data_IF_245323870569
#
_entry.id   IF_245323870569
#
_cell.length_a   1.000
_cell.length_b   1.000
_cell.length_c   1.000
_cell.angle_alpha   90.00
_cell.angle_beta   90.00
_cell.angle_gamma   90.00
#
_symmetry.space_group_name_H-M   'P 1'
#
loop_
_entity.id
_entity.type
_entity.pdbx_description
1 polymer ?
#
# COMPACT_ATOMS: atom_id res chain seq x y z
N UNK A 1 0.19 9.41 19.02
CA UNK A 1 0.12 7.83 20.21
C UNK A 1 -0.93 7.48 20.13
N UNK A 2 -1.71 8.20 20.88
CA UNK A 2 -3.51 7.81 21.54
C UNK A 2 -4.13 7.38 20.16
N UNK A 3 -4.39 7.96 19.53
CA UNK A 3 -5.41 7.38 17.87
C UNK A 3 -4.84 6.00 17.84
N UNK A 4 -3.58 6.23 17.12
CA UNK A 4 -3.19 4.93 16.40
C UNK A 4 -3.46 3.65 17.48
N UNK A 5 -2.93 3.67 18.80
CA UNK A 5 -3.44 2.38 19.77
C UNK A 5 -4.61 2.60 20.02
N UNK A 6 -5.83 3.27 19.70
CA UNK A 6 -7.26 3.47 19.63
C UNK A 6 -7.64 2.30 18.23
N UNK A 7 -7.00 2.81 16.89
CA UNK A 7 -7.73 2.77 15.96
C UNK A 7 -6.89 0.51 15.80
N UNK A 8 -5.67 0.82 16.53
CA UNK A 8 -5.06 -0.65 16.33
C UNK A 8 -5.86 -1.82 17.39
N UNK A 9 -6.18 -1.07 18.14
CA UNK A 9 -7.62 -1.74 19.30
C UNK A 9 -8.74 -2.14 18.89
N UNK A 10 -9.53 -1.19 18.38
CA UNK A 10 -10.58 -0.93 17.23
C UNK A 10 -10.45 -2.17 16.14
N UNK A 11 -9.52 -1.84 15.22
CA UNK A 11 -9.32 -3.18 14.33
C UNK A 11 -8.68 -4.67 15.01
N UNK A 12 -8.41 -4.07 16.00
CA UNK A 12 -8.07 -6.24 16.83
C UNK A 12 -9.30 -6.76 17.12
N UNK A 13 -10.94 -6.16 17.81
CA UNK A 13 -11.93 -5.81 17.77
C UNK A 13 -12.61 -6.23 16.47
N UNK A 14 -12.40 -5.76 15.59
CA UNK A 14 -12.98 -5.77 14.19
C UNK A 14 -12.79 -7.35 13.54
N UNK A 15 -11.44 -7.66 13.54
CA UNK A 15 -10.74 -9.14 13.18
C UNK A 15 -11.59 -10.02 14.11
N UNK A 16 -11.86 -9.86 15.31
CA UNK A 16 -12.53 -10.86 15.77
C UNK A 16 -13.65 -11.40 15.70
N UNK A 17 -14.45 -9.63 15.47
CA UNK A 17 -15.80 -10.11 14.62
C UNK A 17 -15.81 -10.57 13.16
N UNK A 18 -14.81 -10.06 12.56
CA UNK A 18 -14.68 -10.72 10.87
C UNK A 18 -14.40 -12.15 10.80
N UNK A 19 -13.91 -12.74 11.95
CA UNK A 19 -13.45 -13.86 11.88
C UNK A 19 -15.00 -14.90 12.10
N UNK A 20 -15.74 -14.50 13.40
CA UNK A 20 -17.20 -15.21 13.63
C UNK A 20 -18.11 -15.34 12.73
N UNK A 21 -17.83 -14.63 12.11
CA UNK A 21 -18.82 -13.94 10.57
C UNK A 21 -18.65 -14.41 9.86
N UNK A 22 -17.00 -15.09 9.28
CA UNK A 22 -16.79 -16.02 8.08
C UNK A 22 -16.63 -17.21 8.87
N UNK A 23 -16.48 -17.62 10.06
CA UNK A 23 -17.20 -18.82 10.24
C UNK A 23 -18.72 -19.87 10.40
N UNK A 24 -19.32 -18.49 10.56
CA UNK A 24 -20.95 -18.91 10.53
C UNK A 24 -20.72 -18.88 8.82
N UNK A 25 -20.36 -18.21 7.92
CA UNK A 25 -20.95 -17.94 6.13
C UNK A 25 -21.07 -19.09 5.92
N UNK A 26 -22.40 -18.95 4.95
CA UNK A 26 -22.23 -20.76 4.14
C UNK A 26 -21.35 -20.05 2.95
N UNK A 27 -20.77 -21.45 2.13
CA UNK A 27 -20.22 -21.64 1.31
C UNK A 27 -20.57 -21.40 0.02
N UNK A 28 -21.76 -21.20 -0.40
CA UNK A 28 -22.12 -20.94 -1.44
C UNK A 28 -22.35 -19.39 -1.89
N UNK A 29 -22.26 -19.04 -3.49
CA UNK A 29 -21.98 -17.89 -4.24
C UNK A 29 -22.68 -16.93 -3.03
N UNK A 30 -24.01 -16.75 -2.68
CA UNK A 30 -24.79 -15.78 -1.91
C UNK A 30 -23.54 -15.61 -0.15
N UNK A 31 -23.50 -16.46 0.03
CA UNK A 31 -22.74 -16.74 1.49
C UNK A 31 -21.59 -15.46 1.16
N UNK A 32 -20.55 -16.84 0.13
CA UNK A 32 -19.51 -15.40 -0.35
C UNK A 32 -19.42 -13.95 -0.88
N UNK A 33 -20.22 -13.75 -1.21
CA UNK A 33 -20.47 -12.35 -1.81
C UNK A 33 -20.82 -11.35 0.04
N UNK A 34 -21.61 -12.12 0.54
CA UNK A 34 -22.41 -11.35 1.83
C UNK A 34 -20.98 -11.45 2.70
N UNK A 35 -20.43 -12.14 2.74
CA UNK A 35 -18.71 -12.34 3.65
C UNK A 35 -17.70 -11.19 2.98
N UNK A 36 -17.51 -10.90 1.89
CA UNK A 36 -16.66 -10.31 0.99
C UNK A 36 -17.01 -8.58 1.54
N UNK A 37 -18.59 -8.19 1.18
CA UNK A 37 -19.04 -7.17 1.48
C UNK A 37 -19.10 -6.63 2.95
N UNK A 38 -19.02 -7.65 4.01
CA UNK A 38 -18.70 -7.72 5.54
C UNK A 38 -17.45 -6.81 5.85
N UNK A 39 -16.25 -7.79 4.81
CA UNK A 39 -14.83 -7.44 5.09
C UNK A 39 -14.87 -6.13 4.68
N UNK A 40 -15.36 -5.66 4.15
CA UNK A 40 -14.34 -3.80 3.21
C UNK A 40 -14.60 -2.99 4.65
N UNK A 41 -15.22 -2.90 5.65
CA UNK A 41 -14.55 -2.01 6.51
C UNK A 41 -13.31 -2.44 6.97
N UNK A 42 -13.19 -3.84 7.38
CA UNK A 42 -11.89 -4.34 7.76
C UNK A 42 -10.81 -3.85 6.84
N UNK A 43 -11.08 -4.14 6.07
CA UNK A 43 -10.04 -3.68 4.24
C UNK A 43 -9.42 -2.19 4.33
N UNK A 44 -10.15 -1.35 4.64
CA UNK A 44 -10.33 0.06 4.85
C UNK A 44 -9.46 0.60 6.45
N UNK A 45 -10.12 -0.42 7.04
CA UNK A 45 -9.14 -0.22 8.50
C UNK A 45 -7.65 -0.31 8.24
N UNK A 46 -7.62 -1.53 7.41
CA UNK A 46 -6.08 -1.98 7.08
C UNK A 46 -5.35 -1.12 6.59
N UNK A 47 -5.89 -0.63 5.41
CA UNK A 47 -5.43 0.21 5.03
C UNK A 47 -4.86 1.76 5.19
N UNK A 48 -6.15 2.61 5.83
CA UNK A 48 -5.81 3.41 6.77
C UNK A 48 -4.48 3.15 7.80
N UNK A 49 -4.39 1.63 8.72
CA UNK A 49 -3.33 1.51 9.67
C UNK A 49 -2.09 1.50 8.89
N UNK A 50 -1.95 1.33 7.50
CA UNK A 50 -0.46 1.42 6.93
C UNK A 50 -0.50 2.88 7.24
N UNK A 51 -1.38 3.51 6.31
CA UNK A 51 -1.38 5.13 6.34
C UNK A 51 -0.52 5.38 7.65
N UNK A 52 -1.11 5.36 8.44
CA UNK A 52 -0.74 5.76 10.36
C UNK A 52 0.14 5.19 10.94
N UNK A 53 0.90 3.89 10.50
CA UNK A 53 2.19 3.65 10.77
C UNK A 53 3.99 4.29 9.94
N UNK A 54 3.19 4.74 8.69
CA UNK A 54 4.19 4.80 8.19
C UNK A 54 4.31 6.67 8.42
N UNK A 55 2.93 7.18 8.50
CA UNK A 55 2.86 8.68 9.10
C UNK A 55 4.02 8.54 10.32
N UNK A 56 3.29 7.86 11.03
CA UNK A 56 4.52 7.87 12.32
C UNK A 56 5.95 7.53 12.56
N UNK A 57 6.11 6.66 11.34
CA UNK A 57 7.53 6.42 11.32
C UNK A 57 8.13 8.02 10.67
N UNK A 58 8.25 8.34 9.96
CA UNK A 58 7.92 9.30 9.25
C UNK A 58 8.76 10.64 10.28
N UNK A 59 7.33 10.94 10.95
CA UNK A 59 7.20 11.67 12.12
C UNK A 59 8.09 12.11 12.84
N UNK A 60 8.59 10.37 13.37
CA UNK A 60 9.55 10.17 14.12
C UNK A 60 11.00 10.55 13.22
N UNK A 61 11.35 10.20 12.29
CA UNK A 61 12.25 10.11 11.56
C UNK A 61 12.93 11.58 11.47
N UNK A 62 11.64 12.51 10.68
CA UNK A 62 11.34 14.33 10.90
C UNK A 62 12.20 14.74 12.47
N UNK A 63 11.38 13.92 13.49
CA UNK A 63 11.81 14.78 14.96
C UNK A 63 13.32 14.42 15.22
N UNK A 64 14.20 13.11 14.58
CA UNK A 64 15.34 12.57 14.92
C UNK A 64 16.26 13.71 14.68
N UNK A 65 15.97 13.68 13.08
CA UNK A 65 17.03 14.64 12.25
C UNK A 65 16.53 16.15 12.14
N UNK A 66 15.83 16.42 13.11
CA UNK A 66 15.81 18.12 13.59
C UNK A 66 16.66 18.11 14.58
N UNK A 67 16.41 17.41 15.53
CA UNK A 67 16.91 17.54 17.28
C UNK A 67 18.40 17.67 16.70
N UNK A 68 18.74 16.12 15.48
CA UNK A 68 20.36 15.86 15.67
C UNK A 68 20.95 16.96 14.43
N UNK A 69 20.43 17.59 13.55
CA UNK A 69 21.20 18.18 12.61
C UNK A 69 20.82 20.06 12.89
N UNK A 70 19.30 20.60 13.61
CA UNK A 70 19.04 21.88 13.44
C UNK A 70 19.30 22.15 15.19
N UNK A 71 18.99 21.52 15.76
CA UNK A 71 18.97 22.00 17.12
C UNK A 71 20.48 21.51 18.14
N UNK A 72 21.12 20.79 17.62
CA UNK A 72 22.30 20.67 17.93
C UNK A 72 22.18 19.81 19.06
N UNK A 73 21.10 18.70 18.81
CA UNK A 73 20.92 17.65 20.16
C UNK A 73 22.12 16.84 20.43
N UNK A 74 22.93 16.33 19.71
CA UNK A 74 24.34 15.55 19.27
C UNK A 74 25.41 16.24 20.86
N UNK A 75 25.10 17.61 21.34
CA UNK A 75 26.32 17.70 22.08
C UNK A 75 25.62 17.62 23.56
N UNK A 76 24.25 17.22 23.83
CA UNK A 76 23.46 17.49 24.85
C UNK A 76 23.97 15.71 25.54
N UNK A 77 24.01 15.65 26.78
CA UNK A 77 24.63 14.63 27.29
C UNK A 77 23.22 13.45 27.19
N UNK A 78 22.51 13.79 27.19
CA UNK A 78 21.12 13.18 27.29
C UNK A 78 20.82 12.63 26.01
N UNK A 79 21.88 12.96 24.86
CA UNK A 79 21.19 12.65 23.00
C UNK A 79 22.68 11.12 23.02
N UNK A 80 21.89 10.09 23.54
CA UNK A 80 22.48 8.90 22.81
C UNK A 80 22.64 8.49 21.60
N UNK A 81 23.57 8.87 20.86
CA UNK A 81 23.35 8.91 19.14
C UNK A 81 23.30 7.04 18.78
N UNK A 82 24.26 6.31 19.84
CA UNK A 82 23.63 4.92 19.57
C UNK A 82 22.55 4.14 19.89
N UNK A 83 21.54 4.66 20.82
CA UNK A 83 20.40 3.85 21.30
C UNK A 83 19.17 4.51 19.95
N UNK A 84 19.46 5.92 20.09
CA UNK A 84 18.35 6.64 18.92
C UNK A 84 18.60 5.87 17.66
N UNK A 85 19.47 5.44 16.89
CA UNK A 85 19.60 5.10 15.58
C UNK A 85 19.88 3.72 15.94
N UNK A 86 19.82 2.64 16.74
CA UNK A 86 19.30 1.34 17.13
C UNK A 86 17.82 1.27 17.02
N UNK A 87 17.21 2.00 17.97
CA UNK A 87 15.63 2.08 18.25
C UNK A 87 14.88 2.31 16.90
N UNK A 88 15.20 3.41 16.14
CA UNK A 88 14.85 3.62 14.84
C UNK A 88 15.18 2.71 13.89
N UNK A 89 15.85 2.29 13.83
CA UNK A 89 16.30 0.80 12.85
C UNK A 89 15.12 -0.12 13.28
N UNK A 90 14.99 -0.31 14.41
CA UNK A 90 13.62 -1.18 14.94
C UNK A 90 12.70 -0.81 14.78
N UNK A 91 12.57 0.07 15.02
CA UNK A 91 11.12 0.52 14.64
C UNK A 91 10.52 0.61 13.40
N UNK A 92 12.20 0.83 12.36
CA UNK A 92 11.58 0.69 10.65
C UNK A 92 11.42 -0.67 9.99
N UNK A 93 12.22 -1.58 10.94
CA UNK A 93 12.00 -2.98 10.92
C UNK A 93 10.61 -3.17 11.46
N UNK A 94 10.27 -3.00 12.63
CA UNK A 94 9.05 -3.22 13.33
C UNK A 94 7.41 -2.64 12.26
N UNK A 95 7.74 -1.83 11.60
CA UNK A 95 6.72 -1.09 10.58
C UNK A 95 6.48 -1.77 9.60
N UNK A 96 7.37 -1.95 8.87
CA UNK A 96 7.61 -2.97 7.46
C UNK A 96 7.12 -3.96 7.70
N UNK A 97 7.30 -4.72 9.13
CA UNK A 97 6.59 -5.92 8.98
C UNK A 97 5.10 -5.91 9.37
N UNK A 98 4.51 -5.09 10.07
CA UNK A 98 3.35 -4.58 10.54
C UNK A 98 2.53 -4.08 9.17
N UNK A 99 3.00 -3.58 8.14
CA UNK A 99 2.97 -3.12 6.62
C UNK A 99 2.36 -3.88 6.04
N UNK A 100 3.72 -4.74 6.03
CA UNK A 100 3.25 -6.33 4.87
C UNK A 100 2.42 -7.11 5.71
N UNK A 101 1.89 -7.19 6.58
CA UNK A 101 1.01 -8.15 7.05
C UNK A 101 -0.46 -7.07 7.15
N UNK A 102 -0.76 -5.97 7.03
CA UNK A 102 -2.33 -5.31 6.95
C UNK A 102 -2.16 -5.16 5.26
N UNK A 103 -1.32 -5.27 4.60
CA UNK A 103 -1.30 -4.83 3.05
C UNK A 103 -2.23 -6.43 2.49
N UNK A 104 -2.08 -7.57 3.43
CA UNK A 104 -2.42 -8.67 3.00
C UNK A 104 -3.98 -8.63 2.83
N UNK A 105 -4.53 -7.87 4.11
CA UNK A 105 -6.11 -8.36 4.15
C UNK A 105 -6.59 -7.23 3.29
N UNK A 106 -6.40 -5.98 2.24
CA UNK A 106 -6.44 -5.17 1.97
C UNK A 106 -6.40 -5.73 0.36
N UNK A 107 -5.61 -6.61 0.02
CA UNK A 107 -5.43 -7.55 -0.94
C UNK A 107 -6.14 -8.36 -1.05
N UNK A 108 -6.23 -9.14 -0.30
CA UNK A 108 -7.20 -10.75 -0.77
C UNK A 108 -8.79 -9.46 -0.80
N UNK A 109 -8.68 -9.38 -0.03
CA UNK A 109 -10.45 -7.97 -0.22
C UNK A 109 -10.76 -7.60 -1.95
N UNK A 110 -9.40 -7.06 -2.04
CA UNK A 110 -9.66 -6.23 -3.30
C UNK A 110 -9.72 -7.79 -4.59
N UNK A 111 -9.06 -8.69 -4.51
CA UNK A 111 -9.10 -10.02 -5.11
C UNK A 111 -10.31 -10.32 -5.07
N UNK A 112 -11.08 -10.54 -3.85
CA UNK A 112 -12.43 -11.20 -3.83
C UNK A 112 -13.18 -10.52 -4.44
N UNK A 113 -13.33 -9.33 -4.42
CA UNK A 113 -13.94 -7.81 -5.01
C UNK A 113 -13.89 -8.24 -6.60
N UNK A 114 -12.90 -7.85 -7.10
CA UNK A 114 -12.58 -8.11 -8.10
C UNK A 114 -12.89 -9.43 -9.05
N UNK A 115 -12.62 -10.31 -8.33
CA UNK A 115 -14.16 -11.87 -9.15
C UNK A 115 -14.85 -11.76 -9.05
N UNK A 116 -16.05 -11.41 -7.64
CA UNK A 116 -16.80 -11.22 -7.56
C UNK A 116 -18.08 -10.40 -8.60
N UNK A 117 -17.44 -9.08 -8.13
CA UNK A 117 -17.57 -8.02 -9.21
C UNK A 117 -18.14 -8.47 -11.18
N UNK A 118 -17.14 -9.37 -11.61
CA UNK A 118 -16.55 -9.50 -12.98
C UNK A 118 -17.49 -11.18 -13.20
N UNK A 119 -17.98 -11.56 -11.47
CA UNK A 119 -18.44 -13.12 -11.87
C UNK A 119 -19.51 -12.99 -11.03
N UNK A 120 -20.68 -12.43 -10.83
CA UNK A 120 -21.28 -12.35 -10.01
C UNK A 120 -22.15 -13.40 -9.90
N UNK A 121 -22.70 -14.42 -10.42
CA UNK A 121 -22.97 -16.05 -10.35
C UNK A 121 -22.27 -16.97 -10.25
N UNK A 122 -20.37 -16.59 -10.12
CA UNK A 122 -19.57 -17.63 -10.47
C UNK A 122 -19.67 -18.57 -11.41
N UNK A 123 -19.81 -17.57 -12.81
CA UNK A 123 -19.89 -18.60 -13.54
C UNK A 123 -18.97 -18.15 -14.25
N UNK A 124 -18.41 -18.60 -15.15
CA UNK A 124 -17.98 -17.72 -16.70
C UNK A 124 -18.89 -17.26 -17.47
N UNK A 125 -18.15 -15.92 -17.37
CA UNK A 125 -19.58 -15.37 -18.60
C UNK A 125 -17.94 -14.25 -19.43
N UNK A 126 -18.76 -13.44 -20.54
CA UNK A 126 -17.98 -12.59 -21.52
C UNK A 126 -17.76 -10.97 -20.12
N UNK A 127 -16.34 -10.91 -20.11
CA UNK A 127 -15.71 -9.79 -19.38
C UNK A 127 -15.17 -9.17 -20.81
N UNK A 128 -15.27 -7.75 -21.00
CA UNK A 128 -14.20 -7.07 -22.48
C UNK A 128 -13.05 -7.01 -21.70
N UNK A 129 -12.05 -7.42 -22.74
CA UNK A 129 -10.47 -7.23 -22.12
C UNK A 129 -10.25 -8.60 -21.30
N UNK A 130 -11.05 -8.91 -20.83
CA UNK A 130 -10.68 -10.25 -19.92
C UNK A 130 -10.74 -11.75 -20.24
N UNK A 131 -12.04 -11.73 -20.62
CA UNK A 131 -12.59 -12.99 -21.42
C UNK A 131 -13.39 -13.09 -21.95
N UNK A 132 -13.89 -14.23 -22.88
CA UNK A 132 -14.80 -14.25 -24.02
C UNK A 132 -15.15 -15.80 -23.96
N UNK A 133 -16.07 -16.26 -23.88
CA UNK A 133 -17.03 -17.91 -24.78
C UNK A 133 -17.25 -18.13 -25.72
N UNK A 134 -16.12 -18.65 -26.59
CA UNK A 134 -16.15 -18.71 -27.88
C UNK A 134 -16.82 -19.88 -28.24
N UNK A 135 -17.87 -20.18 -29.28
CA UNK A 135 -18.22 -21.57 -29.80
C UNK A 135 -17.09 -21.67 -31.18
N UNK A 136 -17.43 -22.86 -31.73
CA UNK A 136 -16.66 -23.19 -33.05
C UNK A 136 -16.93 -22.71 -33.98
N UNK A 137 -18.01 -21.87 -34.28
CA UNK A 137 -18.69 -21.45 -35.30
C UNK A 137 -17.96 -19.86 -35.58
N UNK A 138 -17.97 -19.46 -34.03
CA UNK A 138 -17.12 -18.25 -34.01
C UNK A 138 -15.68 -18.40 -34.39
N UNK A 139 -14.94 -19.45 -33.75
CA UNK A 139 -13.65 -19.58 -34.05
C UNK A 139 -13.68 -20.13 -35.39
N UNK A 140 -14.19 -20.74 -36.49
CA UNK A 140 -14.23 -20.52 -37.91
C UNK A 140 -14.35 -19.85 -38.39
N UNK A 141 -15.29 -18.58 -38.24
CA UNK A 141 -15.67 -17.20 -38.66
C UNK A 141 -14.08 -16.77 -38.61
N UNK A 142 -13.09 -16.52 -37.54
CA UNK A 142 -11.79 -16.09 -37.26
C UNK A 142 -10.39 -16.75 -37.36
N UNK A 143 -10.49 -17.41 -39.09
CA UNK A 143 -9.60 -18.78 -39.50
C UNK A 143 -9.15 -19.72 -38.52
N UNK A 144 -9.95 -20.13 -37.25
CA UNK A 144 -9.47 -20.80 -36.05
C UNK A 144 -8.14 -19.98 -35.34
N UNK A 145 -8.21 -18.43 -35.32
CA UNK A 145 -7.14 -17.96 -34.61
C UNK A 145 -7.91 -18.11 -33.24
N UNK A 146 -6.73 -18.14 -32.30
CA UNK A 146 -6.72 -18.42 -31.24
C UNK A 146 -6.17 -17.26 -30.23
N UNK A 147 -5.90 -16.12 -30.83
CA UNK A 147 -5.49 -14.81 -30.51
C UNK A 147 -6.76 -14.18 -29.80
N UNK A 148 -6.53 -13.80 -28.27
CA UNK A 148 -7.46 -13.23 -27.87
C UNK A 148 -8.16 -12.09 -28.31
N UNK A 149 -7.36 -10.84 -28.46
CA UNK A 149 -7.33 -9.86 -29.01
C UNK A 149 -8.61 -9.80 -30.38
N UNK A 150 -9.00 -11.14 -31.05
CA UNK A 150 -10.25 -11.01 -31.82
C UNK A 150 -11.33 -11.63 -31.05
N UNK A 151 -11.45 -11.45 -30.05
CA UNK A 151 -12.67 -12.05 -29.47
C UNK A 151 -12.82 -11.27 -28.24
N UNK A 152 -12.24 -11.04 -27.40
CA UNK A 152 -12.29 -10.16 -25.95
C UNK A 152 -12.47 -8.89 -26.08
N UNK A 153 -12.33 -8.40 -26.81
CA UNK A 153 -12.60 -6.80 -26.98
C UNK A 153 -11.06 -5.70 -26.18
N UNK A 154 -11.38 -4.66 -26.02
CA UNK A 154 -10.61 -4.14 -25.01
C UNK A 154 -11.60 -3.37 -23.70
N UNK A 155 -10.78 -3.52 -22.70
CA UNK A 155 -11.80 -3.00 -21.26
C UNK A 155 -11.61 -1.79 -21.31
N UNK A 156 -12.53 -1.07 -20.40
CA UNK A 156 -12.64 0.19 -20.70
C UNK A 156 -11.71 0.66 -19.71
N UNK A 157 -10.93 1.97 -19.70
CA UNK A 157 -10.58 2.45 -18.97
C UNK A 157 -10.47 2.40 -17.37
N UNK A 158 -10.63 2.18 -16.21
CA UNK A 158 -11.19 1.80 -14.87
C UNK A 158 -10.16 2.97 -14.27
N UNK A 159 -10.99 4.18 -13.61
CA UNK A 159 -9.86 5.18 -12.79
C UNK A 159 -9.58 4.01 -11.23
N UNK A 160 -8.78 4.16 -11.15
CA UNK A 160 -8.27 3.34 -9.76
C UNK A 160 -9.18 4.63 -8.75
N UNK A 161 -10.15 4.16 -8.42
CA UNK A 161 -10.67 5.36 -7.24
C UNK A 161 -10.37 5.47 -5.78
N UNK A 162 -9.30 4.51 -5.67
CA UNK A 162 -8.59 3.92 -4.60
C UNK A 162 -7.12 4.65 -4.55
N UNK A 163 -6.88 4.98 -5.39
CA UNK A 163 -5.76 5.70 -5.58
C UNK A 163 -5.80 7.20 -5.28
N UNK A 164 -4.99 7.55 -4.35
CA UNK A 164 -4.68 9.07 -3.39
C UNK A 164 -4.20 9.54 -4.40
N UNK A 165 -4.00 9.90 -5.42
CA UNK A 165 -3.25 10.98 -6.82
C UNK A 165 -2.48 12.17 -5.45
N UNK A 166 -3.11 12.53 -4.47
CA UNK A 166 -2.63 13.64 -3.82
C UNK A 166 -1.82 13.52 -2.82
N UNK A 167 -2.26 12.65 -2.82
CA UNK A 167 -1.21 11.30 -1.42
C UNK A 167 0.30 11.23 -1.48
N UNK A 168 -0.03 10.57 -2.80
CA UNK A 168 1.25 9.84 -4.07
C UNK A 168 1.66 11.14 -4.26
N UNK A 169 1.31 12.21 -4.69
CA UNK A 169 1.86 13.71 -5.44
C UNK A 169 2.68 14.02 -3.79
N UNK A 170 2.06 14.12 -2.91
CA UNK A 170 2.65 14.92 -1.84
C UNK A 170 3.92 14.01 -1.47
N UNK A 171 3.72 12.77 -1.55
CA UNK A 171 5.22 11.66 -1.26
C UNK A 171 6.18 12.22 -1.98
N UNK A 172 5.93 12.40 -3.24
CA UNK A 172 6.34 12.54 -4.18
C UNK A 172 7.58 13.32 -4.01
N UNK A 173 6.94 14.75 -3.74
CA UNK A 173 7.15 16.03 -3.66
C UNK A 173 8.09 16.22 -2.31
N UNK A 174 7.38 15.59 -1.54
CA UNK A 174 8.59 15.32 -0.08
C UNK A 174 9.48 15.11 -0.55
N UNK A 175 9.71 13.43 -1.12
CA UNK A 175 11.00 12.76 -1.24
C UNK A 175 12.11 13.53 -2.18
N UNK A 176 11.00 14.28 -3.39
CA UNK A 176 12.13 15.35 -4.04
C UNK A 176 12.74 16.21 -3.09
N UNK A 177 12.06 17.08 -2.58
CA UNK A 177 13.00 17.94 -1.75
C UNK A 177 13.52 17.50 -1.15
N UNK A 178 13.62 16.36 -0.60
CA UNK A 178 14.98 15.83 0.54
C UNK A 178 15.73 15.64 -0.16
N UNK A 179 15.89 14.69 -1.59
CA UNK A 179 16.70 14.90 -2.04
C UNK A 179 17.53 15.56 -2.60
N UNK A 180 16.81 16.77 -3.08
CA UNK A 180 17.63 18.13 -3.48
C UNK A 180 18.31 18.95 -2.24
N UNK A 181 18.21 18.44 -1.23
CA UNK A 181 18.72 18.68 0.17
C UNK A 181 20.21 17.76 0.31
N UNK A 182 19.62 16.92 -0.13
CA UNK A 182 20.95 15.82 0.03
C UNK A 182 22.27 16.12 -0.81
N UNK A 183 21.50 16.60 -2.55
CA UNK A 183 22.08 16.87 -3.52
C UNK A 183 22.96 17.80 -3.42
N UNK A 184 22.38 19.18 -2.82
CA UNK A 184 22.88 20.62 -2.55
C UNK A 184 24.17 20.44 -1.77
N UNK A 185 23.79 19.20 -0.63
CA UNK A 185 24.94 19.13 0.71
C UNK A 185 26.44 18.46 0.03
N UNK A 186 25.93 17.62 -0.58
CA UNK A 186 27.25 16.57 -1.63
C UNK A 186 27.52 17.35 -2.67
N UNK A 187 26.75 17.93 -3.25
CA UNK A 187 27.68 19.21 -4.39
C UNK A 187 28.53 19.91 -3.62
N UNK A 188 27.86 20.81 -2.69
CA UNK A 188 28.79 21.97 -1.42
C UNK A 188 30.62 21.06 -0.91
N UNK A 189 30.25 19.83 -0.67
CA UNK A 189 31.48 18.33 -0.08
C UNK A 189 32.41 18.57 -1.56
N UNK A 190 31.54 18.30 -2.27
CA UNK A 190 32.20 18.22 -3.76
C UNK A 190 33.28 19.06 -3.72
N UNK A 191 32.45 20.70 -3.55
CA UNK A 191 33.40 22.01 -4.52
C UNK A 191 34.55 21.85 -3.30
N UNK A 192 34.16 22.09 -2.00
CA UNK A 192 35.32 21.95 -0.22
C UNK A 192 36.44 21.09 -0.67
N UNK A 193 36.27 19.46 -1.62
CA UNK A 193 37.34 18.54 -2.07
C UNK A 193 38.03 19.41 -3.21
N UNK A 194 37.33 20.16 -4.02
CA UNK A 194 38.15 20.79 -4.95
C UNK A 194 39.21 21.90 -4.82
N UNK A 195 38.59 22.45 -3.85
CA UNK A 195 39.28 23.66 -3.31
C UNK A 195 40.36 22.94 -2.73
N UNK A 196 40.54 22.24 -1.61
CA UNK A 196 41.51 21.79 -0.66
C UNK A 196 42.39 20.83 -1.96
N UNK A 197 42.04 20.49 -2.65
CA UNK A 197 43.01 19.66 -4.39
C UNK A 197 43.40 20.76 -4.87
N UNK A 198 43.60 21.96 -4.67
CA UNK A 198 44.52 23.30 -5.01
C UNK A 198 43.59 23.76 -6.38
N UNK A 199 42.25 22.97 -6.91
CA UNK A 199 41.89 22.77 -8.31
C UNK A 199 40.44 23.88 -7.97
#
# INVERSE_FOLDING_TARGET
>A
MTTFTQDTAAYHNAIEEAAAAWDSCTRDNAGLHQAAEGLAPLAEQSRDLVKQADLLYKLVSRLISICGNELNARKNEDWVSRDINKTHKELDKTRKDAVEQLKQVYYFFKQAHWLQERFPEAKLQDVEGLVKLVDKSELEANDWSLTPGRYVGVAPEEEDEDFDFEEALREIHVELEDLNVEAATLAATIKKNFEELGV
#
